data_IF_731001884386
#
_entry.id   IF_731001884386
#
_cell.length_a   1.000
_cell.length_b   1.000
_cell.length_c   1.000
_cell.angle_alpha   90.00
_cell.angle_beta   90.00
_cell.angle_gamma   90.00
#
_symmetry.space_group_name_H-M   'P 1'
#
loop_
_entity.id
_entity.type
_entity.pdbx_description
1 polymer ?
#
# COMPACT_ATOMS: atom_id res chain seq x y z
N UNK A 1 3.12 -14.67 -15.80
CA UNK A 1 2.26 -14.67 -15.93
C UNK A 1 1.40 -13.52 -15.88
N UNK A 2 0.98 -13.11 -16.80
CA UNK A 2 0.33 -11.38 -17.06
C UNK A 2 -0.90 -11.25 -16.46
N UNK A 3 -1.13 -10.96 -15.31
CA UNK A 3 -1.88 -10.66 -14.30
C UNK A 3 -2.56 -9.38 -14.14
N UNK A 4 -3.72 -9.30 -13.87
CA UNK A 4 -4.85 -8.20 -13.71
C UNK A 4 -3.99 -7.60 -12.26
N UNK A 5 -3.98 -6.00 -12.72
CA UNK A 5 -3.66 -5.09 -11.44
C UNK A 5 -4.50 -5.40 -10.81
N UNK A 6 -4.01 -5.12 -9.34
CA UNK A 6 -5.31 -5.46 -8.46
C UNK A 6 -5.97 -3.76 -8.04
N UNK A 7 -7.31 -4.46 -7.59
CA UNK A 7 -8.17 -2.99 -7.41
C UNK A 7 -7.81 -2.71 -5.81
N UNK A 8 -7.40 -1.35 -5.76
CA UNK A 8 -6.43 -1.33 -4.72
C UNK A 8 -6.54 0.62 -4.17
N UNK A 9 -7.05 0.61 -2.99
CA UNK A 9 -7.23 2.38 -2.96
C UNK A 9 -5.98 2.92 -2.46
N UNK A 10 -6.26 4.52 -2.78
CA UNK A 10 -5.30 5.57 -2.78
C UNK A 10 -4.43 5.23 -1.82
N UNK A 11 -4.74 5.04 0.05
CA UNK A 11 -4.24 4.94 0.97
C UNK A 11 -3.21 3.61 1.24
N UNK A 12 -3.67 2.46 0.47
CA UNK A 12 -2.68 1.34 0.40
C UNK A 12 -1.74 1.67 -0.57
N UNK A 13 -1.76 2.30 -1.85
CA UNK A 13 -0.70 2.87 -2.50
C UNK A 13 0.05 4.11 -1.75
N UNK A 14 -0.32 4.33 -1.16
CA UNK A 14 0.53 5.24 -0.44
C UNK A 14 1.43 4.67 0.53
N UNK A 15 0.73 3.69 1.01
CA UNK A 15 1.69 2.57 2.58
C UNK A 15 2.78 1.72 1.50
N UNK A 16 2.25 1.67 0.27
CA UNK A 16 3.04 0.91 -0.38
C UNK A 16 4.24 1.51 -1.06
N UNK A 17 3.94 2.74 -1.48
CA UNK A 17 4.98 3.49 -1.69
C UNK A 17 5.94 3.73 -0.56
N UNK A 18 5.42 4.00 0.64
CA UNK A 18 6.12 4.34 1.76
C UNK A 18 7.29 3.06 2.10
N UNK A 19 6.87 2.18 1.81
CA UNK A 19 7.80 0.71 2.28
C UNK A 19 8.23 0.37 1.32
N UNK A 20 8.45 0.68 -0.09
CA UNK A 20 9.45 1.08 -1.43
C UNK A 20 10.24 2.04 -0.94
N UNK A 21 10.35 2.64 0.09
CA UNK A 21 11.25 3.76 0.42
C UNK A 21 10.91 5.05 -0.10
N UNK A 22 10.02 5.58 -0.25
CA UNK A 22 9.43 6.93 -0.94
C UNK A 22 9.09 7.38 0.60
N UNK A 23 9.19 8.79 0.01
CA UNK A 23 8.90 9.70 1.57
C UNK A 23 7.69 10.74 1.00
N UNK A 24 6.93 10.71 1.69
CA UNK A 24 5.73 12.28 1.02
C UNK A 24 6.69 13.31 1.72
N UNK A 25 6.83 14.26 0.43
CA UNK A 25 7.45 15.49 0.58
C UNK A 25 6.35 16.72 0.34
N UNK A 26 5.56 16.43 -0.16
CA UNK A 26 4.32 17.16 -0.46
C UNK A 26 3.40 17.09 -0.65
N UNK A 27 2.35 17.49 -0.14
CA UNK A 27 1.11 17.38 -0.45
C UNK A 27 0.10 18.64 -1.14
N UNK A 28 -0.84 18.72 -1.81
CA UNK A 28 -1.41 20.16 -2.61
C UNK A 28 -2.87 19.67 -2.71
N UNK A 29 -3.76 20.11 -2.24
CA UNK A 29 -5.30 19.51 -2.49
C UNK A 29 -5.27 18.06 -2.37
N UNK A 30 -5.82 17.30 -3.46
CA UNK A 30 -6.31 15.81 -3.50
C UNK A 30 -4.94 15.42 -3.83
N UNK A 31 -3.83 16.24 -4.46
CA UNK A 31 -2.35 15.12 -4.68
C UNK A 31 -1.24 15.09 -3.77
N UNK A 32 -1.04 13.87 -4.02
CA UNK A 32 0.47 13.79 -2.98
C UNK A 32 2.01 13.46 -3.81
N UNK A 33 2.55 13.80 -3.24
CA UNK A 33 4.10 13.99 -4.43
C UNK A 33 4.72 13.07 -3.33
N UNK A 34 5.91 12.25 -3.46
CA UNK A 34 6.69 11.40 -2.85
C UNK A 34 7.70 11.27 -3.48
N UNK A 35 9.18 11.34 -3.25
CA UNK A 35 10.22 11.23 -3.69
C UNK A 35 10.90 9.68 -3.02
N UNK A 36 11.67 9.30 -3.61
CA UNK A 36 13.03 8.28 -2.86
C UNK A 36 14.46 8.87 -2.69
N UNK A 37 15.32 8.08 -1.73
CA UNK A 37 16.20 8.18 -2.01
C UNK A 37 17.43 8.80 -3.76
N UNK A 38 16.85 7.95 -4.40
CA UNK A 38 17.32 8.29 -5.59
C UNK A 38 16.94 8.82 -6.45
N UNK A 39 16.23 10.08 -5.72
CA UNK A 39 16.11 11.45 -6.77
C UNK A 39 14.82 11.07 -7.73
N UNK A 40 13.67 9.71 -7.35
CA UNK A 40 12.74 9.31 -8.25
C UNK A 40 11.22 10.19 -7.26
N UNK A 41 10.68 10.86 -8.43
CA UNK A 41 9.32 11.24 -7.65
C UNK A 41 8.08 10.92 -8.41
N UNK A 42 6.77 10.55 -7.76
CA UNK A 42 5.85 10.11 -7.57
C UNK A 42 4.61 11.12 -7.67
N UNK A 43 3.94 11.29 -8.39
CA UNK A 43 2.55 12.40 -8.00
C UNK A 43 1.24 11.11 -7.55
N UNK A 44 0.69 10.51 -6.43
CA UNK A 44 -0.43 10.37 -6.35
C UNK A 44 -1.67 11.32 -6.19
N UNK A 45 -2.84 10.55 -6.86
CA UNK A 45 -4.07 11.74 -6.66
C UNK A 45 -4.52 10.75 -5.21
N UNK A 46 -4.84 11.63 -4.41
CA UNK A 46 -5.18 11.07 -2.87
C UNK A 46 -6.46 11.43 -2.44
N UNK A 47 -7.09 10.55 -2.42
CA UNK A 47 -8.41 10.45 -2.01
C UNK A 47 -8.75 8.82 -0.86
N UNK A 48 -8.61 8.71 0.54
CA UNK A 48 -8.32 7.49 1.30
C UNK A 48 -9.04 6.07 0.53
N UNK A 49 -10.56 6.62 0.58
CA UNK A 49 -11.35 6.00 0.11
C UNK A 49 -11.47 5.01 -0.85
N UNK A 50 -11.17 6.18 -1.98
CA UNK A 50 -11.04 5.62 -3.71
C UNK A 50 -10.13 4.84 -4.02
N UNK A 51 -10.92 3.46 -4.81
CA UNK A 51 -10.15 3.14 -5.71
C UNK A 51 -9.46 3.59 -6.68
N UNK A 52 -8.69 3.61 -7.04
CA UNK A 52 -7.47 3.98 -8.01
C UNK A 52 -7.89 3.02 -9.83
N UNK A 53 -8.08 4.07 -10.36
CA UNK A 53 -8.48 3.40 -12.05
C UNK A 53 -7.23 2.47 -11.99
N UNK A 54 -7.20 1.33 -13.05
CA UNK A 54 -5.83 0.83 -12.77
C UNK A 54 -4.63 1.74 -13.96
N UNK A 55 -5.22 2.59 -14.84
CA UNK A 55 -4.28 3.57 -15.76
C UNK A 55 -3.50 4.37 -15.02
N UNK A 56 -4.20 5.36 -14.11
CA UNK A 56 -3.74 6.05 -12.65
C UNK A 56 -2.02 4.85 -12.06
N UNK A 57 -2.69 3.51 -11.46
CA UNK A 57 -2.03 2.68 -11.02
C UNK A 57 -0.63 2.38 -11.55
N UNK A 58 -0.83 2.17 -13.23
CA UNK A 58 0.12 1.51 -13.76
C UNK A 58 0.74 3.19 -13.88
N UNK A 59 0.37 4.27 -14.30
CA UNK A 59 1.14 5.81 -14.50
C UNK A 59 1.85 5.72 -13.22
N UNK A 60 1.70 5.44 -11.81
CA UNK A 60 2.49 5.49 -10.64
C UNK A 60 3.38 4.55 -10.62
N UNK A 61 3.18 3.25 -10.69
CA UNK A 61 4.53 2.31 -11.19
C UNK A 61 5.49 2.68 -12.07
N UNK A 62 4.73 2.80 -13.12
CA UNK A 62 6.20 3.56 -14.47
C UNK A 62 6.85 4.59 -13.75
N UNK A 63 6.59 5.52 -12.74
CA UNK A 63 7.03 6.38 -12.20
C UNK A 63 7.92 6.23 -11.02
N UNK A 64 7.27 5.14 -10.39
CA UNK A 64 7.89 4.50 -9.15
C UNK A 64 9.12 3.92 -9.76
N UNK A 65 9.08 3.60 -11.13
CA UNK A 65 10.45 2.05 -10.98
C UNK A 65 10.13 0.47 -10.25
N UNK A 66 8.06 0.36 -10.39
CA UNK A 66 8.23 -0.92 -9.61
C UNK A 66 7.39 -1.56 -10.67
N UNK A 67 8.19 -2.86 -11.02
CA UNK A 67 7.59 -4.06 -11.35
C UNK A 67 6.06 -4.05 -10.74
N UNK A 68 5.26 -5.12 -11.75
CA UNK A 68 3.68 -5.60 -11.08
C UNK A 68 4.30 -6.41 -10.01
N UNK A 69 4.83 -7.22 -10.08
CA UNK A 69 5.41 -8.66 -9.27
C UNK A 69 5.91 -7.85 -7.67
N UNK A 70 6.72 -7.12 -7.68
CA UNK A 70 7.66 -6.55 -6.65
C UNK A 70 6.15 -5.57 -6.10
N UNK A 71 5.14 -4.99 -7.14
CA UNK A 71 4.00 -4.12 -6.42
C UNK A 71 2.93 -5.20 -5.35
N UNK A 72 2.78 -6.07 -6.05
CA UNK A 72 2.02 -7.31 -5.80
C UNK A 72 2.94 -7.84 -3.96
N UNK A 73 3.96 -8.11 -4.09
CA UNK A 73 4.21 -8.69 -2.84
C UNK A 73 4.12 -7.49 -1.78
N UNK A 74 4.69 -6.09 -2.05
CA UNK A 74 4.34 -4.83 -1.18
C UNK A 74 3.06 -5.27 -0.51
N UNK A 75 2.29 -5.15 -1.85
CA UNK A 75 0.95 -5.31 -1.47
C UNK A 75 0.03 -6.25 -0.19
N UNK A 76 0.73 -7.71 -0.69
CA UNK A 76 0.41 -8.62 0.37
C UNK A 76 1.46 -8.73 1.65
N UNK A 77 2.09 -7.51 1.79
CA UNK A 77 2.83 -7.62 3.12
C UNK A 77 2.09 -6.47 3.69
N UNK A 78 1.60 -5.67 3.23
CA UNK A 78 0.67 -4.76 4.11
C UNK A 78 -0.74 -5.62 4.49
N UNK A 79 -1.30 -6.13 3.28
CA UNK A 79 -1.96 -6.61 4.02
C UNK A 79 -1.86 -7.72 5.32
N UNK A 80 -0.79 -8.05 5.23
CA UNK A 80 -0.31 -9.47 6.29
C UNK A 80 0.11 -8.76 7.70
N UNK A 81 0.39 -7.39 7.56
CA UNK A 81 0.34 -6.56 9.52
C UNK A 81 -0.96 -6.37 9.30
N UNK A 82 -2.03 -6.13 8.99
CA UNK A 82 -3.56 -5.82 9.08
C UNK A 82 -4.40 -7.57 9.43
N UNK A 83 -4.69 -7.70 10.38
CA UNK A 83 -4.70 -9.28 10.37
C UNK A 83 -6.19 -9.90 10.45
N UNK A 84 -7.03 -8.16 10.44
CA UNK A 84 -8.86 -8.77 10.12
C UNK A 84 -8.70 -8.71 8.51
N UNK A 85 -7.93 -7.62 7.71
CA UNK A 85 -7.95 -7.53 6.64
C UNK A 85 -7.06 -9.12 5.67
N UNK A 86 -6.42 -9.39 6.16
CA UNK A 86 -5.55 -10.62 5.40
C UNK A 86 -6.72 -11.61 5.96
N UNK A 87 -6.96 -11.62 7.14
CA UNK A 87 -8.03 -12.96 6.86
C UNK A 87 -9.14 -12.90 6.08
N UNK A 88 -10.07 -11.57 6.34
CA UNK A 88 -10.78 -11.35 5.21
C UNK A 88 -10.22 -11.95 3.48
N UNK A 89 -8.90 -11.50 3.18
CA UNK A 89 -8.90 -11.53 1.45
C UNK A 89 -8.48 -13.08 1.62
N UNK A 90 -8.31 -13.85 2.41
CA UNK A 90 -7.62 -15.25 2.33
C UNK A 90 -8.77 -16.06 2.80
N UNK A 91 -10.35 -15.34 3.07
CA UNK A 91 -11.13 -16.29 3.44
C UNK A 91 -11.05 -17.11 4.85
N UNK A 92 -10.21 -16.76 5.81
CA UNK A 92 -9.62 -16.88 7.20
C UNK A 92 -10.87 -16.53 8.24
N UNK A 93 -11.67 -17.59 8.37
CA UNK A 93 -12.88 -17.65 9.22
C UNK A 93 -12.17 -17.23 10.94
N UNK A 94 -11.28 -17.55 11.59
CA UNK A 94 -10.35 -17.90 12.64
C UNK A 94 -9.01 -17.32 12.50
N UNK A 95 -8.68 -16.05 12.67
CA UNK A 95 -7.43 -15.60 12.59
C UNK A 95 -6.93 -15.86 14.48
N UNK A 96 -6.92 -16.88 14.73
CA UNK A 96 -6.15 -17.32 15.98
C UNK A 96 -4.99 -16.85 16.05
N UNK A 97 -4.64 -15.84 16.72
CA UNK A 97 -3.80 -14.83 16.79
C UNK A 97 -2.97 -16.02 18.10
N UNK A 98 -2.21 -17.03 17.58
CA UNK A 98 -1.33 -17.82 18.57
C UNK A 98 -0.43 -17.39 19.43
N UNK A 99 -0.76 -17.04 20.70
CA UNK A 99 -0.29 -16.26 21.81
C UNK A 99 -0.14 -14.81 21.72
N UNK A 100 -0.89 -14.05 20.91
CA UNK A 100 -0.18 -12.20 20.85
C UNK A 100 -1.58 -11.90 21.23
N UNK A 101 -1.25 -11.44 22.76
CA UNK A 101 -1.74 -10.55 24.15
C UNK A 101 -1.62 -9.11 23.36
N UNK A 102 -2.66 -8.81 22.88
CA UNK A 102 -2.75 -7.62 21.98
C UNK A 102 -2.01 -6.33 23.13
N UNK A 103 -1.36 -5.61 22.70
CA UNK A 103 -0.17 -4.68 23.29
C UNK A 103 -1.23 -4.14 23.70
N UNK A 104 -1.63 -3.93 24.74
CA UNK A 104 -2.08 -3.10 25.88
C UNK A 104 -1.37 -2.74 27.05
N UNK A 105 0.09 -2.98 27.15
CA UNK A 105 0.76 -2.86 28.20
C UNK A 105 1.66 -1.65 27.51
N UNK A 106 1.16 -0.15 28.45
CA UNK A 106 2.37 1.23 28.74
C UNK A 106 2.07 2.14 27.16
N UNK A 107 0.74 2.74 27.41
CA UNK A 107 0.84 4.39 27.16
C UNK A 107 0.41 4.56 28.33
N UNK A 108 1.60 5.11 29.19
CA UNK A 108 1.07 5.80 30.73
C UNK A 108 0.34 5.12 31.39
#
# INVERSE_FOLDING_TARGET
MKGKLPRITAGKVASVLEKAGFVLVRQSGSHRIYKNSEGKRVTVPYHSKKVLHPKVLKSILRDADLTVEQFRELVEYIYAIHPRTYAARHGIREFRLAGCQLRGCLFQ
#
